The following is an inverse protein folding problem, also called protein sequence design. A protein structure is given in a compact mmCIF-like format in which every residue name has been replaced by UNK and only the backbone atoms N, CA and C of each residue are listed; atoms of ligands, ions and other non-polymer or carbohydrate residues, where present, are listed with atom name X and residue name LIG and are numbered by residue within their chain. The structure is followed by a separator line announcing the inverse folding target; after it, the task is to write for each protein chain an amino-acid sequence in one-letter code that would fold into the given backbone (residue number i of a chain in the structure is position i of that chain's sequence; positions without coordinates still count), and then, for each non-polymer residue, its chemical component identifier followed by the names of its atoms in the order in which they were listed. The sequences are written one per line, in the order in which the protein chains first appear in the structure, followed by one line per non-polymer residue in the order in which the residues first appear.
data_IF_764744645332
#
_entry.id   IF_764744645332
#
_cell.length_a   1.000
_cell.length_b   1.000
_cell.length_c   1.000
_cell.angle_alpha   90.00
_cell.angle_beta   90.00
_cell.angle_gamma   90.00
#
_symmetry.space_group_name_H-M   'P 1'
#
loop_
_entity.id
_entity.type
_entity.pdbx_description
1 polymer ?
#
# COMPACT_ATOMS: atom_id res chain seq x y z
N UNK A 1 -83.76 -18.09 -10.11
CA UNK A 1 -82.66 -18.01 -11.46
C UNK A 1 -81.17 -17.27 -10.81
N UNK A 2 -80.31 -17.98 -11.22
CA UNK A 2 -79.21 -17.99 -11.94
C UNK A 2 -78.43 -16.65 -11.90
N UNK A 3 -77.42 -16.22 -12.06
CA UNK A 3 -75.89 -17.23 -11.94
C UNK A 3 -74.96 -16.27 -11.72
N UNK A 4 -73.98 -16.66 -11.30
CA UNK A 4 -72.43 -16.11 -11.57
C UNK A 4 -71.97 -15.04 -10.79
N UNK A 5 -71.24 -14.74 -10.23
CA UNK A 5 -69.82 -15.28 -9.78
C UNK A 5 -68.69 -13.95 -10.58
N UNK A 6 -67.69 -13.51 -9.67
CA UNK A 6 -66.47 -13.15 -10.30
C UNK A 6 -65.71 -12.44 -8.98
N UNK A 7 -64.64 -13.08 -8.75
CA UNK A 7 -63.48 -13.16 -7.43
C UNK A 7 -62.88 -12.34 -8.46
N UNK A 8 -61.69 -11.15 -8.20
CA UNK A 8 -60.73 -10.65 -8.78
C UNK A 8 -59.78 -10.83 -7.49
N UNK A 9 -59.02 -11.18 -7.15
CA UNK A 9 -57.69 -11.66 -6.68
C UNK A 9 -56.44 -10.97 -7.25
N UNK A 10 -56.10 -9.81 -7.00
CA UNK A 10 -54.45 -9.46 -7.67
C UNK A 10 -53.60 -8.99 -6.07
N UNK A 11 -53.50 -9.03 -5.22
CA UNK A 11 -52.18 -9.66 -5.21
C UNK A 11 -51.46 -8.21 -5.58
N UNK A 12 -50.97 -7.31 -3.94
CA UNK A 12 -50.32 -6.30 -3.96
C UNK A 12 -49.05 -6.90 -3.78
N UNK A 13 -48.08 -6.94 -4.55
CA UNK A 13 -46.88 -7.90 -4.23
C UNK A 13 -45.93 -6.87 -3.22
N UNK A 14 -45.72 -7.93 -2.07
CA UNK A 14 -43.98 -7.48 -1.27
C UNK A 14 -43.23 -7.73 -2.19
N UNK A 15 -42.50 -6.29 -3.08
CA UNK A 15 -41.46 -6.40 -3.48
C UNK A 15 -39.99 -6.10 -1.72
N UNK A 16 -39.75 -7.49 -1.63
CA UNK A 16 -38.79 -7.43 -0.44
C UNK A 16 -37.76 -7.56 -1.45
N UNK A 17 -36.88 -6.33 -2.01
CA UNK A 17 -35.84 -6.40 -2.38
C UNK A 17 -34.72 -7.17 -1.43
N UNK A 18 -34.15 -8.10 -1.52
CA UNK A 18 -32.75 -8.76 -1.09
C UNK A 18 -31.88 -8.19 -1.20
N UNK A 19 -31.21 -7.37 -0.09
CA UNK A 19 -29.96 -6.90 0.09
C UNK A 19 -29.41 -8.15 -0.49
N UNK A 20 -28.93 -8.30 -1.27
CA UNK A 20 -27.72 -9.08 -1.69
C UNK A 20 -26.25 -8.30 -1.09
N UNK A 21 -26.36 -8.73 0.29
CA UNK A 21 -24.60 -8.47 0.06
C UNK A 21 -23.70 -8.55 -0.70
N UNK A 22 -23.59 -8.09 -1.47
CA UNK A 22 -22.24 -7.68 -2.32
C UNK A 22 -21.11 -7.90 -1.52
N UNK A 23 -20.11 -8.51 -1.60
CA UNK A 23 -19.02 -8.87 -0.40
C UNK A 23 -18.35 -7.29 -0.77
N UNK A 24 -18.86 -5.96 -0.22
CA UNK A 24 -17.57 -5.25 0.10
C UNK A 24 -16.15 -5.96 -0.25
N UNK A 25 -15.12 -5.83 -0.73
CA UNK A 25 -13.80 -5.94 -0.53
C UNK A 25 -13.71 -4.54 0.22
N UNK A 26 -13.49 -4.94 1.56
CA UNK A 26 -13.34 -3.96 2.69
C UNK A 26 -12.20 -3.47 2.46
N UNK A 27 -12.49 -2.49 1.54
CA UNK A 27 -10.79 -1.65 1.30
C UNK A 27 -9.99 -1.19 2.70
N UNK A 28 -8.91 -1.64 3.22
CA UNK A 28 -8.59 -1.33 3.88
C UNK A 28 -7.80 0.15 4.44
N UNK A 29 -8.90 0.75 4.98
CA UNK A 29 -8.14 2.09 4.83
C UNK A 29 -7.39 2.67 5.50
N UNK A 30 -6.83 3.50 4.99
CA UNK A 30 -5.39 3.39 4.79
C UNK A 30 -4.75 3.95 6.14
N UNK A 31 -3.51 3.65 6.26
CA UNK A 31 -2.82 3.41 7.53
C UNK A 31 -3.42 2.32 8.34
N UNK A 32 -3.95 1.27 8.14
CA UNK A 32 -4.33 -0.16 8.70
C UNK A 32 -3.19 -0.83 8.63
N UNK A 33 -2.84 -1.47 9.72
CA UNK A 33 -1.21 -2.35 9.99
C UNK A 33 -2.19 -3.27 8.40
N UNK A 34 -0.56 -3.69 7.97
CA UNK A 34 -1.05 -4.82 6.76
C UNK A 34 -1.24 -6.29 7.70
N UNK A 35 -1.85 -7.65 6.38
CA UNK A 35 -2.04 -8.79 7.25
C UNK A 35 -1.31 -9.48 8.07
N UNK A 36 0.28 -9.63 8.05
CA UNK A 36 0.88 -9.72 8.86
C UNK A 36 1.38 -9.37 9.91
N UNK A 37 0.71 -8.16 9.94
CA UNK A 37 1.15 -7.22 11.08
C UNK A 37 -0.28 -6.52 12.11
N UNK A 38 -1.28 -7.59 12.05
CA UNK A 38 -2.51 -7.65 12.83
C UNK A 38 -2.50 -8.35 14.10
N UNK A 39 -1.55 -8.96 14.38
CA UNK A 39 -1.91 -9.68 15.57
C UNK A 39 -0.58 -8.43 16.71
N UNK A 40 -1.50 -8.40 18.29
CA UNK A 40 -1.47 -7.59 19.06
C UNK A 40 0.15 -7.14 18.87
N UNK A 41 0.99 -8.01 19.08
CA UNK A 41 2.24 -7.79 19.42
C UNK A 41 3.14 -6.92 18.18
N UNK A 42 2.68 -7.59 17.06
CA UNK A 42 3.06 -7.62 15.78
C UNK A 42 2.20 -5.62 15.02
N UNK A 43 1.17 -5.63 15.81
CA UNK A 43 0.41 -4.04 15.76
C UNK A 43 1.08 -3.16 16.68
N UNK A 44 1.58 -3.41 17.64
CA UNK A 44 1.87 -2.62 18.76
C UNK A 44 3.46 -2.43 17.85
N UNK A 45 4.49 -3.04 17.13
CA UNK A 45 5.03 -2.76 16.45
C UNK A 45 5.56 -1.50 15.27
N UNK A 46 4.32 -2.36 14.15
CA UNK A 46 3.91 -1.19 13.30
C UNK A 46 3.50 -0.03 13.35
N UNK A 47 2.56 0.50 14.80
CA UNK A 47 2.16 1.67 15.09
C UNK A 47 3.73 2.31 15.70
N UNK A 48 4.53 1.84 16.55
CA UNK A 48 5.70 2.04 17.07
C UNK A 48 6.87 2.58 15.77
N UNK A 49 7.02 1.57 14.81
CA UNK A 49 7.18 2.35 13.80
C UNK A 49 6.46 3.61 12.57
N UNK A 50 5.33 3.77 12.70
CA UNK A 50 4.83 4.76 12.22
C UNK A 50 5.26 6.13 12.42
N UNK A 51 4.57 6.39 13.47
CA UNK A 51 5.23 7.78 14.20
C UNK A 51 6.37 8.31 13.55
N UNK A 52 7.99 7.44 13.99
CA UNK A 52 9.08 8.08 13.34
C UNK A 52 8.85 7.85 11.32
N UNK A 53 8.39 7.34 11.06
CA UNK A 53 8.10 7.22 9.33
C UNK A 53 7.30 8.72 9.47
N UNK A 54 6.16 8.94 10.10
CA UNK A 54 5.20 10.28 9.59
C UNK A 54 6.72 11.63 9.74
N UNK A 55 7.53 11.34 10.93
CA UNK A 55 8.16 12.50 11.59
C UNK A 55 9.57 12.59 10.34
N UNK A 56 10.11 11.25 9.66
CA UNK A 56 10.76 11.28 8.64
C UNK A 56 10.18 12.27 7.50
N UNK A 57 9.15 12.01 6.91
CA UNK A 57 8.45 12.65 6.19
C UNK A 57 8.43 13.95 5.83
N UNK A 58 7.77 14.46 7.31
CA UNK A 58 7.61 15.75 8.13
C UNK A 58 8.83 16.66 7.67
N UNK A 59 9.93 15.98 8.26
CA UNK A 59 11.02 16.75 8.84
C UNK A 59 12.18 16.68 6.70
N UNK A 60 11.53 15.73 6.35
CA UNK A 60 11.93 15.97 4.45
C UNK A 60 11.23 17.03 3.76
N UNK A 61 10.04 16.92 4.23
CA UNK A 61 9.37 18.33 3.78
C UNK A 61 9.63 19.48 3.93
N UNK A 62 10.04 19.81 5.37
CA UNK A 62 10.32 21.37 5.70
C UNK A 62 9.42 21.84 5.43
N UNK A 63 9.95 23.43 5.25
CA UNK A 63 9.06 24.27 4.53
C UNK A 63 7.97 24.44 3.09
N UNK A 64 8.76 23.55 2.70
CA UNK A 64 8.66 23.07 0.98
C UNK A 64 7.23 23.14 1.00
N UNK A 65 7.09 24.38 -0.43
CA UNK A 65 6.18 24.72 -0.71
C UNK A 65 5.83 23.79 -2.12
N UNK A 66 4.29 24.00 -2.70
CA UNK A 66 3.71 22.92 -3.43
C UNK A 66 4.61 23.00 -5.09
N UNK A 67 5.84 23.52 -5.17
CA UNK A 67 6.45 23.93 -6.44
C UNK A 67 7.70 22.95 -6.20
N UNK A 68 8.09 22.45 -4.98
CA UNK A 68 8.80 21.81 -4.87
C UNK A 68 9.27 20.18 -4.30
N UNK A 69 7.49 19.79 -4.81
CA UNK A 69 7.54 18.52 -4.13
C UNK A 69 8.66 17.43 -5.18
N UNK A 70 8.82 17.12 -5.79
CA UNK A 70 9.81 16.37 -6.22
C UNK A 70 11.41 16.06 -5.01
N UNK A 71 11.90 17.17 -5.10
CA UNK A 71 12.71 17.69 -4.12
C UNK A 71 12.10 16.94 -2.71
N UNK A 72 11.31 16.81 -2.17
CA UNK A 72 10.76 16.47 -1.18
C UNK A 72 10.73 14.74 -1.14
N UNK A 73 10.31 14.92 -2.21
CA UNK A 73 9.81 13.27 -2.35
C UNK A 73 11.39 11.92 -2.66
N UNK A 74 12.49 12.88 -3.37
CA UNK A 74 13.66 12.48 -3.38
C UNK A 74 14.54 12.35 -1.48
N UNK A 75 13.92 13.50 -1.03
CA UNK A 75 14.55 13.51 -0.07
C UNK A 75 14.32 12.70 1.15
N UNK A 76 12.90 12.22 0.78
CA UNK A 76 12.15 11.18 1.26
C UNK A 76 12.97 9.98 1.12
N UNK A 77 12.88 9.09 -0.22
CA UNK A 77 13.67 8.57 -0.63
C UNK A 77 15.06 7.97 -0.13
N UNK A 78 15.80 9.38 -0.31
CA UNK A 78 17.09 9.06 0.35
C UNK A 78 17.12 9.00 2.04
N UNK A 79 16.43 10.05 2.60
CA UNK A 79 15.89 9.02 3.75
C UNK A 79 15.32 7.88 4.08
N UNK A 80 14.61 7.12 3.49
CA UNK A 80 14.00 6.16 3.82
C UNK A 80 15.07 4.43 3.41
N UNK A 81 15.69 5.31 2.44
CA UNK A 81 16.92 4.02 1.71
C UNK A 81 18.04 3.98 3.12
N UNK A 82 18.51 5.38 4.24
CA UNK A 82 19.25 5.30 5.14
C UNK A 82 18.96 4.64 6.32
N UNK A 83 17.68 4.88 6.50
CA UNK A 83 16.82 4.91 8.09
C UNK A 83 16.31 2.89 8.07
N UNK A 84 16.82 2.33 6.76
CA UNK A 84 16.63 0.88 6.90
C UNK A 84 16.73 0.17 8.90
N UNK A 85 15.82 -0.25 9.47
CA UNK A 85 15.99 -1.21 10.31
C UNK A 85 16.94 -2.04 9.92
N UNK A 86 18.25 -1.73 11.19
CA UNK A 86 19.42 -2.72 10.87
C UNK A 86 18.82 -4.29 10.84
N UNK A 87 19.70 -5.10 10.06
CA UNK A 87 19.04 -6.75 10.04
C UNK A 87 18.88 -7.45 11.31
N UNK A 88 20.09 -7.01 12.24
CA UNK A 88 20.29 -7.45 13.97
C UNK A 88 18.74 -6.98 14.61
N UNK A 89 18.24 -6.26 14.12
CA UNK A 89 16.97 -5.71 14.75
C UNK A 89 15.93 -7.08 14.84
N UNK A 90 16.58 -8.07 14.70
CA UNK A 90 15.54 -9.92 14.96
C UNK A 90 15.15 -10.32 13.68
N UNK A 91 15.46 -11.06 13.16
CA UNK A 91 14.75 -11.95 12.37
C UNK A 91 13.45 -12.21 12.84
N UNK A 92 12.45 -10.94 12.44
CA UNK A 92 10.93 -11.77 13.01
C UNK A 92 9.77 -10.54 12.91
N UNK A 93 9.00 -11.30 12.64
CA UNK A 93 7.43 -10.46 12.29
C UNK A 93 7.53 -8.90 13.21
N UNK A 94 8.01 -8.81 14.21
CA UNK A 94 7.39 -7.48 14.49
C UNK A 94 8.62 -6.49 14.47
N UNK A 95 10.01 -6.79 13.87
CA UNK A 95 11.10 -5.98 12.89
C UNK A 95 10.30 -5.66 11.60
N UNK A 96 9.71 -6.40 10.75
CA UNK A 96 9.31 -6.53 9.64
C UNK A 96 8.17 -5.14 9.59
N UNK A 97 7.35 -5.76 10.62
CA UNK A 97 5.80 -4.76 11.20
C UNK A 97 6.52 -3.12 11.42
N UNK A 98 7.38 -3.23 12.09
CA UNK A 98 7.84 -2.38 12.22
C UNK A 98 8.21 -1.04 11.03
N UNK A 99 9.05 -2.08 10.10
CA UNK A 99 9.64 -1.48 8.93
C UNK A 99 8.58 -0.77 8.13
N UNK A 100 7.31 -1.98 7.95
CA UNK A 100 5.90 -2.03 7.36
C UNK A 100 5.08 -0.09 8.18
N UNK A 101 5.26 0.02 8.87
CA UNK A 101 4.94 1.12 9.82
C UNK A 101 5.33 2.16 9.73
N UNK A 102 6.91 2.15 9.78
CA UNK A 102 7.45 3.63 9.08
C UNK A 102 7.56 4.16 7.64
N UNK A 103 7.72 2.74 6.61
CA UNK A 103 6.93 3.14 5.19
C UNK A 103 5.29 3.59 5.52
N UNK A 104 4.20 2.95 5.79
CA UNK A 104 3.23 3.23 6.15
C UNK A 104 2.79 5.27 6.54
N UNK A 105 3.69 5.68 7.63
CA UNK A 105 3.69 6.78 8.17
C UNK A 105 4.20 7.64 7.33
N UNK A 106 5.39 7.20 6.65
CA UNK A 106 6.33 7.96 5.19
C UNK A 106 4.78 8.03 4.25
N UNK A 107 4.13 7.19 3.85
CA UNK A 107 3.38 7.07 2.79
C UNK A 107 1.51 8.41 3.11
N UNK A 108 0.96 8.21 4.20
CA UNK A 108 0.38 8.62 4.57
C UNK A 108 0.60 10.35 4.82
N UNK A 109 1.95 10.89 5.04
CA UNK A 109 2.42 12.36 5.11
C UNK A 109 2.56 12.61 3.88
N UNK A 110 3.40 11.68 3.27
CA UNK A 110 3.36 12.35 1.65
C UNK A 110 1.76 12.40 0.51
N UNK A 111 1.04 11.54 1.35
CA UNK A 111 -0.71 12.05 0.48
C UNK A 111 -0.97 13.48 1.17
N UNK A 112 -0.40 13.09 2.15
CA UNK A 112 -1.40 14.68 2.88
C UNK A 112 -0.87 15.59 2.50
N UNK A 113 0.60 15.72 2.55
CA UNK A 113 0.82 17.02 1.42
C UNK A 113 0.80 17.11 0.09
N UNK A 114 0.58 15.88 -0.67
CA UNK A 114 0.53 15.84 -2.30
C UNK A 114 -1.37 16.53 -2.73
N UNK A 115 -2.03 16.22 -1.47
CA UNK A 115 -3.89 16.33 -1.83
C UNK A 115 -3.99 17.93 -1.63
N UNK A 116 -2.56 18.57 -0.81
CA UNK A 116 -2.63 19.98 -0.68
C UNK A 116 -2.36 20.86 -2.05
N UNK A 117 -1.26 19.93 -2.78
CA UNK A 117 -0.66 20.96 -3.42
C UNK A 117 -1.44 20.71 -4.83
N UNK A 118 -1.70 19.44 -5.17
CA UNK A 118 -2.39 19.17 -6.70
C UNK A 118 -1.69 18.62 -7.51
N UNK A 119 -0.61 17.91 -6.58
CA UNK A 119 0.55 16.88 -7.02
C UNK A 119 0.01 16.42 -8.85
N UNK A 120 1.02 16.05 -9.58
CA UNK A 120 0.85 15.12 -10.83
C UNK A 120 0.65 13.78 -10.23
N UNK A 121 -0.14 13.42 -10.68
CA UNK A 121 -0.88 11.63 -10.39
C UNK A 121 0.16 10.28 -10.47
N UNK A 122 0.90 10.42 -11.65
CA UNK A 122 2.08 9.88 -12.09
C UNK A 122 2.93 9.74 -11.17
N UNK A 123 3.67 11.23 -10.94
CA UNK A 123 4.74 11.35 -10.02
C UNK A 123 4.63 10.61 -8.49
N UNK A 124 3.57 11.10 -8.10
CA UNK A 124 2.90 10.30 -6.90
C UNK A 124 2.88 8.59 -6.81
N UNK A 125 2.36 7.96 -8.44
CA UNK A 125 2.61 6.42 -7.99
C UNK A 125 3.91 6.66 -8.11
N UNK A 126 5.07 6.93 -8.81
CA UNK A 126 6.53 6.52 -9.53
C UNK A 126 7.13 6.47 -7.62
N UNK A 127 6.80 7.65 -7.30
CA UNK A 127 7.38 7.59 -5.61
C UNK A 127 7.12 6.75 -4.73
N UNK A 128 5.71 6.53 -4.27
CA UNK A 128 4.73 5.29 -3.70
C UNK A 128 5.40 3.96 -4.26
N UNK A 129 5.60 3.54 -5.41
CA UNK A 129 6.11 2.40 -6.14
C UNK A 129 7.86 2.27 -5.65
N UNK A 130 8.49 3.17 -5.76
CA UNK A 130 10.17 3.61 -5.00
C UNK A 130 9.76 2.72 -3.21
N UNK A 131 9.26 3.43 -2.58
CA UNK A 131 9.28 3.49 -1.53
C UNK A 131 8.67 2.27 -1.07
N UNK A 132 7.45 1.66 -1.10
CA UNK A 132 6.93 0.30 -1.14
C UNK A 132 7.40 -1.24 -2.06
N UNK A 133 8.57 -0.56 -3.21
CA UNK A 133 9.47 -1.38 -3.78
C UNK A 133 10.63 -1.93 -2.91
N UNK A 134 11.40 -0.62 -1.91
CA UNK A 134 12.48 -0.87 -1.58
C UNK A 134 12.04 -1.97 -0.16
N UNK A 135 10.70 -1.73 0.38
CA UNK A 135 10.16 -2.48 1.30
C UNK A 135 9.94 -3.87 0.78
N UNK A 136 9.84 -3.80 -0.08
CA UNK A 136 9.02 -5.40 -1.14
C UNK A 136 10.62 -6.25 -1.08
N UNK A 137 11.71 -5.39 -1.29
CA UNK A 137 12.70 -5.74 -1.68
C UNK A 137 13.80 -6.31 -0.27
N UNK A 138 13.94 -5.62 0.64
CA UNK A 138 14.10 -6.01 1.71
C UNK A 138 14.02 -6.60 2.31
N UNK A 139 12.22 -6.79 2.66
CA UNK A 139 11.71 -7.71 3.46
C UNK A 139 11.62 -9.10 2.22
N UNK A 140 11.73 -9.37 1.01
CA UNK A 140 12.21 -10.45 0.47
C UNK A 140 13.81 -11.20 0.71
N UNK A 141 14.63 -10.24 0.43
CA UNK A 141 15.75 -10.24 1.06
C UNK A 141 15.90 -10.93 2.29
N UNK A 142 15.62 -10.55 3.31
CA UNK A 142 15.50 -10.77 4.80
C UNK A 142 14.61 -12.05 5.06
N UNK A 143 13.77 -12.13 4.38
CA UNK A 143 12.96 -13.58 4.56
C UNK A 143 12.76 -14.89 3.33
N UNK A 144 13.76 -14.35 2.12
CA UNK A 144 13.97 -15.34 1.19
C UNK A 144 13.07 -15.22 0.27
N UNK A 145 11.83 -14.10 0.05
CA UNK A 145 10.95 -14.45 -0.42
C UNK A 145 10.12 -14.34 -0.45
N UNK A 146 9.73 -15.37 0.85
CA UNK A 146 8.41 -15.90 1.17
C UNK A 146 7.61 -14.66 2.10
N UNK A 147 6.10 -14.56 1.97
CA UNK A 147 5.48 -13.37 2.01
C UNK A 147 5.71 -12.25 2.44
N UNK A 148 6.62 -11.38 1.67
CA UNK A 148 7.08 -10.36 1.62
C UNK A 148 5.65 -8.85 1.33
N UNK A 149 4.68 -9.44 0.45
CA UNK A 149 4.05 -8.94 0.31
C UNK A 149 2.71 -8.74 0.93
N UNK A 150 3.04 -9.43 2.23
CA UNK A 150 1.73 -9.45 3.95
C UNK A 150 1.88 -8.36 4.38
N UNK A 151 3.30 -7.85 4.69
CA UNK A 151 3.55 -6.85 5.58
C UNK A 151 3.93 -5.52 4.56
N UNK A 152 3.41 -5.50 3.14
CA UNK A 152 3.38 -3.92 2.34
C UNK A 152 1.77 -2.99 3.13
N UNK A 153 2.06 -1.87 3.03
CA UNK A 153 1.85 -1.44 3.43
C UNK A 153 0.49 -1.17 2.42
N UNK A 154 -0.64 -0.95 2.34
CA UNK A 154 -1.88 -0.05 1.40
C UNK A 154 -1.84 1.41 1.56
N UNK A 155 -0.71 1.95 -0.13
CA UNK A 155 -1.46 3.34 0.26
C UNK A 155 -2.79 3.48 0.16
N UNK A 156 -3.17 5.16 0.79
CA UNK A 156 -3.83 5.77 0.34
C UNK A 156 -3.76 6.52 -0.61
N UNK A 157 -5.12 6.13 -1.36
CA UNK A 157 -5.39 6.49 -3.29
C UNK A 157 -6.49 7.64 -2.88
N UNK A 158 -6.17 8.23 -3.46
CA UNK A 158 -7.28 9.53 -3.09
C UNK A 158 -6.55 10.14 -4.82
N UNK A 159 -8.00 10.56 -5.89
CA UNK A 159 -7.90 11.13 -6.98
C UNK A 159 -7.38 11.05 -8.23
N UNK A 160 -6.63 9.63 -7.90
CA UNK A 160 -5.39 10.18 -9.02
C UNK A 160 -5.34 8.51 -10.33
N UNK A 161 -6.41 7.69 -10.34
CA UNK A 161 -6.92 7.29 -11.23
C UNK A 161 -5.59 6.41 -11.67
N UNK A 162 -5.98 5.83 -13.14
CA UNK A 162 -5.62 4.70 -13.94
C UNK A 162 -4.16 5.57 -14.26
N UNK A 163 -3.83 7.07 -13.93
CA UNK A 163 -2.58 7.58 -14.86
C UNK A 163 -1.32 7.15 -13.26
N UNK A 164 -2.12 7.48 -12.05
CA UNK A 164 -1.18 6.56 -10.76
C UNK A 164 -0.83 5.33 -10.79
N UNK A 165 -1.90 4.16 -10.92
CA UNK A 165 -1.62 2.72 -11.23
C UNK A 165 -0.46 2.42 -12.49
N UNK A 166 -1.09 3.12 -13.21
CA UNK A 166 0.31 3.25 -15.01
C UNK A 166 1.64 3.31 -14.07
N UNK A 167 2.02 4.41 -13.83
CA UNK A 167 3.03 5.24 -13.24
C UNK A 167 4.07 3.85 -12.10
N UNK A 168 3.04 3.86 -11.22
CA UNK A 168 3.25 3.10 -10.16
C UNK A 168 3.84 1.62 -10.22
N UNK A 169 3.13 1.18 -11.42
CA UNK A 169 3.15 -0.47 -11.80
C UNK A 169 4.21 -0.38 -12.97
N UNK A 170 4.44 0.68 -13.35
CA UNK A 170 5.85 0.73 -14.55
C UNK A 170 7.23 0.88 -13.46
N UNK A 171 7.27 2.05 -12.57
CA UNK A 171 7.95 2.25 -11.64
C UNK A 171 8.34 0.99 -10.60
N UNK A 172 7.57 0.69 -9.58
CA UNK A 172 7.82 -0.49 -9.07
C UNK A 172 8.52 -1.52 -9.45
N UNK A 173 7.88 -2.02 -11.00
CA UNK A 173 8.58 -3.26 -12.12
C UNK A 173 9.91 -3.06 -11.82
N UNK A 174 10.37 -1.41 -12.83
CA UNK A 174 11.62 -1.16 -12.93
C UNK A 174 12.64 -1.05 -11.67
N UNK A 175 11.57 -0.72 -10.50
CA UNK A 175 12.61 -0.22 -9.60
C UNK A 175 13.02 -1.54 -8.60
N UNK A 176 12.24 -2.64 -8.26
CA UNK A 176 12.37 -3.94 -7.41
C UNK A 176 13.42 -4.95 -9.13
N UNK A 177 13.36 -4.81 -9.91
CA UNK A 177 14.08 -5.85 -10.93
C UNK A 177 15.77 -5.09 -10.49
N UNK A 178 15.72 -3.89 -10.46
CA UNK A 178 17.30 -3.23 -10.50
C UNK A 178 17.67 -3.03 -9.17
N UNK A 179 16.52 -3.52 -8.13
CA UNK A 179 17.53 -3.22 -6.86
C UNK A 179 18.44 -3.57 -6.40
N UNK A 180 19.45 -3.29 -5.88
CA UNK A 180 20.53 -3.97 -4.97
C UNK A 180 20.67 -3.22 -3.47
N UNK A 181 20.42 -4.10 -2.22
CA UNK A 181 21.01 -3.40 -1.32
C UNK A 181 22.03 -2.65 -0.99
N UNK A 182 22.16 -2.00 0.06
CA UNK A 182 23.68 -1.91 0.81
C UNK A 182 24.84 -2.98 0.92
N UNK A 183 24.10 -4.28 1.09
CA UNK A 183 25.33 -5.39 1.40
C UNK A 183 25.56 -5.90 -0.08
N UNK A 184 25.07 -5.77 -1.49
CA UNK A 184 25.43 -6.51 -2.64
C UNK A 184 24.04 -6.80 -2.62
N UNK A 185 23.68 -7.07 -2.11
CA UNK A 185 22.16 -8.30 -2.78
C UNK A 185 20.85 -7.74 -3.15
N UNK A 186 21.17 -8.52 -4.61
CA UNK A 186 19.95 -8.19 -5.50
C UNK A 186 18.36 -8.82 -5.34
N UNK A 187 17.60 -7.92 -5.26
CA UNK A 187 16.20 -8.44 -5.12
C UNK A 187 15.90 -9.24 -6.32
N UNK A 188 16.10 -8.42 -7.57
CA UNK A 188 15.77 -9.56 -9.06
C UNK A 188 15.33 -10.71 -9.20
N UNK A 189 15.87 -12.03 -8.11
CA UNK A 189 15.42 -13.01 -7.70
C UNK A 189 14.13 -13.35 -7.58
N UNK A 190 13.85 -12.30 -6.60
CA UNK A 190 12.19 -12.42 -6.02
C UNK A 190 11.15 -11.50 -6.93
N UNK A 191 12.03 -11.46 -8.10
CA UNK A 191 10.86 -10.85 -8.84
C UNK A 191 10.42 -11.63 -10.17
N UNK A 192 11.19 -13.29 -10.18
CA UNK A 192 10.99 -13.46 -11.31
C UNK A 192 10.89 -15.46 -11.25
N UNK A 193 10.82 -16.24 -11.99
CA UNK A 193 10.78 -17.38 -11.60
C UNK A 193 9.60 -17.52 -10.69
N UNK A 194 9.98 -18.88 -9.85
CA UNK A 194 9.50 -19.34 -8.45
C UNK A 194 8.73 -18.14 -7.67
N UNK A 195 8.84 -16.69 -7.88
CA UNK A 195 8.33 -15.96 -6.50
C UNK A 195 7.78 -14.80 -7.76
N UNK A 196 7.36 -14.75 -8.65
CA UNK A 196 7.13 -13.98 -9.97
C UNK A 196 5.51 -13.89 -9.65
N UNK A 197 4.62 -14.55 -9.12
CA UNK A 197 3.25 -14.85 -8.59
C UNK A 197 2.86 -13.76 -7.34
N UNK A 198 3.67 -14.05 -6.36
CA UNK A 198 4.07 -13.12 -4.99
C UNK A 198 4.14 -12.17 -5.45
N UNK A 199 6.01 -11.48 -6.10
CA UNK A 199 5.41 -10.40 -6.91
C UNK A 199 4.38 -9.35 -7.37
N UNK A 200 3.80 -10.17 -8.33
CA UNK A 200 2.96 -9.48 -9.04
C UNK A 200 1.57 -9.22 -8.36
N UNK A 201 1.06 -10.24 -7.04
CA UNK A 201 0.26 -9.26 -6.25
C UNK A 201 0.60 -8.61 -5.14
N UNK A 202 2.03 -8.41 -4.90
CA UNK A 202 2.45 -7.76 -4.36
C UNK A 202 2.27 -6.09 -5.04
N UNK A 203 2.43 -5.98 -6.36
CA UNK A 203 2.39 -4.88 -7.23
C UNK A 203 1.19 -4.10 -7.15
N UNK A 204 0.25 -5.43 -7.74
CA UNK A 204 -1.15 -5.23 -7.40
C UNK A 204 -1.42 -4.58 -6.55
N UNK A 205 -1.06 -4.96 -5.15
CA UNK A 205 -1.63 -4.74 -4.17
C UNK A 205 -1.51 -3.15 -3.78
N UNK A 206 -0.09 -2.72 -4.22
CA UNK A 206 0.89 -1.51 -4.33
C UNK A 206 -0.23 -0.71 -5.00
N UNK A 207 -0.34 -0.79 -6.20
CA UNK A 207 -0.59 -0.08 -7.44
C UNK A 207 -2.14 0.18 -8.07
N UNK A 208 -2.76 -0.87 -7.55
CA UNK A 208 -4.43 -0.99 -7.55
C UNK A 208 -5.22 0.12 -6.89
N UNK A 209 -5.47 0.84 -7.76
CA UNK A 209 -6.25 2.41 -7.63
C UNK A 209 -8.01 1.50 -8.27
N UNK A 210 -8.81 0.86 -7.09
CA UNK A 210 -10.01 0.83 -7.08
C UNK A 210 -10.91 1.74 -5.96
#
# INVERSE_FOLDING_TARGET
MKASAAIMKWALGLFVMGFVGLGGDASAEPGQPPRACQGAQERAAFEEGRGPGRAMARGAAGEARCAHLEQVAERILRRARRNRPPRRMGRGRGAACKHAGSVSGVIEELHGIWARCGASCCREGEIIAEITGQLYCDLSIDLGGVDAGEYLPRPAQAFCGASFQACCDARFSEFTRNYTSDEGQSCKAYTEGAFSSAWAEARGEQCSYD
#
